data_IF_423080279537
#
_entry.id   IF_423080279537
#
_cell.length_a   1.000
_cell.length_b   1.000
_cell.length_c   1.000
_cell.angle_alpha   90.00
_cell.angle_beta   90.00
_cell.angle_gamma   90.00
#
_symmetry.space_group_name_H-M   'P 1'
#
loop_
_entity.id
_entity.type
_entity.pdbx_description
1 polymer ?
#
# COMPACT_ATOMS: atom_id res chain seq x y z
N UNK A 1 -6.43 11.37 0.87
CA UNK A 1 -7.09 10.36 1.03
C UNK A 1 -6.36 10.03 2.78
N UNK A 2 -6.95 8.95 3.82
CA UNK A 2 -6.12 8.72 4.93
C UNK A 2 -5.29 7.50 4.26
N UNK A 3 -4.30 7.43 4.47
CA UNK A 3 -3.36 6.10 4.15
C UNK A 3 -2.75 5.71 5.38
N UNK A 4 -2.71 4.22 6.12
CA UNK A 4 -2.12 3.24 6.72
C UNK A 4 -1.11 3.23 6.37
N UNK A 5 0.16 3.01 6.78
CA UNK A 5 1.78 2.74 6.63
C UNK A 5 1.79 2.08 7.76
N UNK A 6 2.54 0.65 7.29
CA UNK A 6 2.86 -0.04 8.44
C UNK A 6 4.76 0.29 8.14
N UNK A 7 5.24 -0.37 9.70
CA UNK A 7 6.99 0.15 9.54
C UNK A 7 7.79 -0.76 8.90
N UNK A 8 7.70 -1.72 10.24
CA UNK A 8 8.70 -3.46 9.93
C UNK A 8 8.60 -4.10 8.46
N UNK A 9 9.04 -4.27 7.89
CA UNK A 9 8.86 -4.82 6.59
C UNK A 9 8.30 -4.09 5.43
N UNK A 10 7.65 -2.82 5.88
CA UNK A 10 7.26 -1.95 4.79
C UNK A 10 8.14 -0.57 4.74
N UNK A 11 8.63 0.04 5.28
CA UNK A 11 9.42 1.36 5.54
C UNK A 11 10.37 1.07 5.50
N UNK A 12 11.24 0.53 6.41
CA UNK A 12 12.45 -0.67 6.82
C UNK A 12 12.34 -1.97 6.50
N UNK A 13 13.38 -2.38 6.37
CA UNK A 13 13.40 -4.00 6.78
C UNK A 13 13.05 -4.50 7.99
N UNK A 14 12.05 -5.45 7.88
CA UNK A 14 12.01 -6.14 9.63
C UNK A 14 13.13 -7.12 10.18
N UNK A 15 13.54 -6.19 11.19
CA UNK A 15 14.69 -6.72 12.14
C UNK A 15 13.90 -6.27 13.66
N UNK A 16 12.45 -6.47 13.92
CA UNK A 16 12.15 -5.92 15.40
C UNK A 16 13.13 -6.84 16.09
N UNK A 17 13.22 -6.13 17.50
CA UNK A 17 12.34 -4.95 17.65
C UNK A 17 13.67 -3.43 17.02
N UNK A 18 14.55 -4.01 16.54
CA UNK A 18 15.74 -3.02 15.64
C UNK A 18 14.97 -2.81 15.12
N UNK A 19 15.86 -1.17 14.41
CA UNK A 19 14.91 -0.55 13.42
C UNK A 19 15.93 -1.04 12.41
N UNK A 20 15.69 -1.83 11.25
CA UNK A 20 16.22 -2.04 10.08
C UNK A 20 16.51 -1.38 8.56
N UNK A 21 17.00 -1.38 7.88
CA UNK A 21 17.64 -0.19 6.95
C UNK A 21 16.20 0.36 6.06
N UNK A 22 16.65 1.02 5.96
CA UNK A 22 15.56 1.88 4.51
C UNK A 22 15.33 0.87 3.45
N UNK A 23 13.65 0.31 3.52
CA UNK A 23 13.38 0.06 1.80
C UNK A 23 13.72 1.12 0.90
N UNK A 24 14.41 0.74 -0.29
CA UNK A 24 14.90 1.89 -1.36
C UNK A 24 13.50 2.45 -1.49
N UNK A 25 13.67 4.06 -1.42
CA UNK A 25 12.85 5.09 -1.82
C UNK A 25 11.50 5.51 -0.62
N UNK A 26 11.61 4.69 0.18
CA UNK A 26 10.08 4.32 1.42
C UNK A 26 9.88 6.14 1.91
N UNK A 27 11.21 6.90 2.67
CA UNK A 27 10.82 8.20 2.87
C UNK A 27 10.45 9.11 1.98
N UNK A 28 11.45 8.85 1.05
CA UNK A 28 11.08 9.52 -0.69
C UNK A 28 9.67 9.51 -0.67
N UNK A 29 8.92 8.91 -1.03
CA UNK A 29 7.45 8.25 -1.55
C UNK A 29 6.77 8.92 -0.48
N UNK A 30 6.66 8.95 0.71
CA UNK A 30 5.84 9.22 1.82
C UNK A 30 5.76 10.99 1.82
N UNK A 31 7.63 11.26 1.95
CA UNK A 31 7.26 12.77 1.67
C UNK A 31 6.50 13.30 0.47
N UNK A 32 6.58 12.38 -0.31
CA UNK A 32 5.61 13.22 -2.00
C UNK A 32 4.09 13.06 -1.16
N UNK A 33 3.64 12.04 -0.61
CA UNK A 33 1.88 11.42 -0.64
C UNK A 33 1.65 12.75 -0.29
N UNK A 34 2.95 13.08 1.39
CA UNK A 34 2.56 14.25 2.73
C UNK A 34 2.01 15.66 1.39
N UNK A 35 3.12 15.92 0.56
CA UNK A 35 3.11 16.86 -0.31
C UNK A 35 1.56 17.06 -1.52
N UNK A 36 1.50 16.19 -1.56
CA UNK A 36 0.43 15.66 -2.59
C UNK A 36 -0.79 15.76 -1.59
N UNK A 37 -1.26 16.51 -0.07
CA UNK A 37 -1.75 16.56 0.77
C UNK A 37 -2.50 15.00 1.22
N UNK A 38 -2.00 13.94 1.14
CA UNK A 38 -2.58 12.42 1.77
C UNK A 38 -2.09 12.98 3.53
N UNK A 39 -3.33 11.97 4.15
CA UNK A 39 -2.82 11.99 5.31
C UNK A 39 -1.92 10.41 5.97
N UNK A 40 -0.88 10.67 6.09
CA UNK A 40 -0.57 9.25 6.49
C UNK A 40 -0.80 8.78 8.08
N UNK A 41 -0.84 7.79 8.55
CA UNK A 41 -1.25 7.77 9.86
C UNK A 41 -0.17 5.75 9.90
N UNK A 42 0.44 5.79 11.03
CA UNK A 42 1.45 5.04 11.22
C UNK A 42 0.90 3.94 11.51
N UNK A 43 0.88 3.02 11.17
CA UNK A 43 -0.15 1.14 11.50
C UNK A 43 0.97 0.00 11.95
N UNK A 44 1.12 0.38 13.16
CA UNK A 44 2.45 -1.03 13.59
C UNK A 44 1.80 -1.36 14.56
N UNK A 45 2.26 -2.81 14.68
CA UNK A 45 2.60 -3.51 16.06
C UNK A 45 3.55 -2.93 16.81
N UNK A 46 4.32 -2.04 16.75
CA UNK A 46 5.43 -1.43 17.75
C UNK A 46 4.46 -0.63 18.64
N UNK A 47 4.88 -0.59 19.99
CA UNK A 47 4.05 0.17 20.78
C UNK A 47 5.45 0.26 22.09
N UNK A 48 4.62 1.48 22.65
CA UNK A 48 5.63 2.62 23.82
C UNK A 48 6.70 3.01 23.58
N UNK A 49 7.93 2.64 24.16
CA UNK A 49 9.11 3.41 23.19
C UNK A 49 9.58 2.55 22.03
N UNK A 50 9.43 1.53 21.41
CA UNK A 50 9.03 1.09 20.31
C UNK A 50 8.65 2.07 19.04
N UNK A 51 7.53 2.32 19.60
CA UNK A 51 6.87 3.48 19.10
C UNK A 51 7.28 4.29 18.75
N UNK A 52 7.70 5.14 19.77
CA UNK A 52 8.03 6.44 19.64
C UNK A 52 9.41 6.48 19.13
N UNK A 53 10.33 5.65 18.97
CA UNK A 53 11.50 5.07 18.48
C UNK A 53 11.33 5.18 16.66
N UNK A 54 10.28 4.68 16.19
CA UNK A 54 9.86 4.79 15.03
C UNK A 54 9.36 6.18 14.07
N UNK A 55 8.81 6.47 15.38
CA UNK A 55 8.27 7.84 14.68
C UNK A 55 8.97 8.70 14.95
N UNK A 56 9.60 8.91 15.45
CA UNK A 56 11.26 9.71 15.65
C UNK A 56 12.22 9.63 14.42
N UNK A 57 12.28 8.20 14.08
CA UNK A 57 12.87 7.66 13.33
C UNK A 57 12.44 8.53 11.84
N UNK A 58 11.22 8.03 11.36
CA UNK A 58 10.58 8.54 10.71
C UNK A 58 10.85 10.15 9.79
N UNK A 59 10.53 10.86 11.50
CA UNK A 59 10.13 12.38 11.82
C UNK A 59 11.53 13.01 11.16
N UNK A 60 12.71 12.62 11.87
CA UNK A 60 14.13 12.72 11.20
C UNK A 60 14.92 12.65 9.37
N UNK A 61 13.77 11.85 9.25
CA UNK A 61 13.92 11.92 7.75
C UNK A 61 12.75 12.48 6.51
N UNK A 62 12.01 13.56 7.34
CA UNK A 62 11.38 13.97 7.13
C UNK A 62 10.07 14.09 6.58
N UNK A 63 9.72 12.52 7.53
CA UNK A 63 8.13 12.28 7.51
C UNK A 63 7.35 12.33 8.68
N UNK A 64 6.03 13.07 8.77
CA UNK A 64 5.45 13.20 9.62
C UNK A 64 4.26 12.66 9.48
N UNK A 65 3.99 11.80 10.07
CA UNK A 65 2.63 11.27 10.70
C UNK A 65 1.71 12.07 11.06
N UNK A 66 0.38 11.84 10.67
CA UNK A 66 -0.27 12.35 11.48
C UNK A 66 -1.05 12.03 12.46
N UNK A 67 -0.64 10.96 12.56
CA UNK A 67 -1.46 9.93 14.05
C UNK A 67 -0.74 8.49 13.72
N UNK A 68 -0.49 7.66 14.60
CA UNK A 68 0.03 6.82 14.77
C UNK A 68 -0.83 5.63 15.57
N UNK A 69 -1.37 4.43 14.99
CA UNK A 69 -2.11 3.53 15.90
C UNK A 69 -3.48 4.06 16.48
N UNK A 70 -3.78 5.24 15.65
CA UNK A 70 -5.13 6.33 15.76
C UNK A 70 -5.89 6.62 14.11
N UNK A 71 -7.19 6.78 14.60
CA UNK A 71 -7.41 7.74 13.23
C UNK A 71 -7.07 8.81 13.44
N UNK A 72 -7.19 9.66 14.75
CA UNK A 72 -6.62 11.26 14.77
C UNK A 72 -6.09 10.70 16.35
N UNK A 73 -4.86 12.28 16.21
CA UNK A 73 -4.26 12.73 17.19
C UNK A 73 -4.77 12.26 18.78
N UNK A 74 -5.49 12.55 18.81
CA UNK A 74 -6.32 12.91 20.31
C UNK A 74 -7.64 11.86 20.53
N UNK A 75 -7.70 10.79 19.63
CA UNK A 75 -8.47 9.69 19.90
C UNK A 75 -7.71 8.83 20.80
N UNK A 76 -9.11 8.17 21.33
CA UNK A 76 -9.00 7.24 22.78
C UNK A 76 -10.20 6.69 22.68
N UNK A 77 -10.18 5.36 23.69
CA UNK A 77 -11.57 4.69 23.80
C UNK A 77 -12.49 5.15 24.59
N UNK A 78 -12.33 6.78 25.29
CA UNK A 78 -13.28 7.23 26.03
C UNK A 78 -13.92 8.09 25.14
N UNK A 79 -13.39 8.72 24.21
CA UNK A 79 -13.79 9.54 23.00
C UNK A 79 -14.41 9.66 21.79
N UNK A 80 -14.25 8.29 21.68
CA UNK A 80 -14.53 7.46 20.23
C UNK A 80 -15.35 6.01 20.95
N UNK A 81 -16.72 6.21 20.67
CA UNK A 81 -17.88 5.50 21.21
C UNK A 81 -17.84 4.12 20.37
N UNK A 82 -17.64 4.27 18.97
CA UNK A 82 -17.14 3.15 17.94
C UNK A 82 -15.74 2.93 17.71
N UNK A 83 -15.11 2.96 18.70
CA UNK A 83 -13.23 2.61 18.62
C UNK A 83 -13.45 1.33 17.98
N UNK A 84 -12.56 0.85 17.24
CA UNK A 84 -12.18 -0.30 16.54
C UNK A 84 -10.87 -0.38 16.40
N UNK A 85 -10.48 -1.30 16.50
CA UNK A 85 -9.08 -1.80 16.00
C UNK A 85 -8.56 -1.55 14.55
N UNK A 86 -9.23 -2.01 13.50
CA UNK A 86 -9.13 -1.08 12.06
C UNK A 86 -9.26 -0.42 12.00
N UNK A 87 -7.77 1.15 11.48
CA UNK A 87 -8.05 1.95 11.45
C UNK A 87 -9.50 2.08 9.79
N UNK A 88 -9.97 3.44 9.99
CA UNK A 88 -10.70 4.36 9.17
C UNK A 88 -9.68 4.90 7.83
N UNK A 89 -8.88 4.03 7.60
CA UNK A 89 -8.34 4.36 5.90
C UNK A 89 -9.10 4.28 4.99
N UNK A 90 -8.38 4.86 3.68
CA UNK A 90 -8.91 4.67 2.42
C UNK A 90 -7.83 3.83 1.77
N UNK A 91 -6.61 3.51 2.55
CA UNK A 91 -5.27 2.33 1.73
C UNK A 91 -4.82 1.98 2.85
N UNK A 92 -3.98 0.70 2.77
CA UNK A 92 -2.90 0.58 3.60
C UNK A 92 -2.32 0.15 2.83
N UNK A 93 -0.75 0.24 2.62
CA UNK A 93 -0.01 0.03 2.41
C UNK A 93 1.42 -0.67 3.63
N UNK A 94 1.61 -2.09 3.27
CA UNK A 94 1.56 -3.38 3.89
C UNK A 94 2.27 -4.40 3.44
N UNK A 95 3.41 -5.01 3.82
CA UNK A 95 3.85 -6.22 3.04
C UNK A 95 3.23 -7.46 3.53
N UNK A 96 2.62 -7.35 4.39
CA UNK A 96 1.47 -8.84 4.67
C UNK A 96 0.52 -8.99 3.98
N UNK A 97 0.35 -7.88 3.05
CA UNK A 97 -0.95 -8.43 2.22
C UNK A 97 -0.88 -9.21 1.38
N UNK A 98 -1.92 -9.84 0.79
CA UNK A 98 -1.64 -10.93 -0.30
C UNK A 98 -1.31 -10.12 -1.54
N UNK A 99 -0.17 -11.07 -2.40
CA UNK A 99 0.48 -10.42 -3.01
C UNK A 99 1.61 -9.41 -3.01
N UNK A 100 2.03 -9.30 -1.64
CA UNK A 100 3.00 -8.57 -1.08
C UNK A 100 3.06 -7.00 -1.12
N UNK A 101 4.39 -6.17 -1.26
CA UNK A 101 4.25 -4.84 -1.16
C UNK A 101 5.03 -4.83 -2.38
N UNK A 102 4.47 -4.04 -3.20
CA UNK A 102 5.09 -3.36 -4.45
C UNK A 102 6.12 -2.66 -3.63
N UNK A 103 7.46 -2.18 -4.87
CA UNK A 103 8.43 -1.37 -4.92
C UNK A 103 8.00 0.37 -4.55
N UNK A 104 8.44 1.44 -3.87
CA UNK A 104 8.03 2.08 -3.59
C UNK A 104 7.33 3.11 -4.42
N UNK A 105 8.58 3.12 -5.64
CA UNK A 105 7.73 3.78 -6.90
C UNK A 105 6.42 3.57 -7.55
N UNK A 106 6.40 2.16 -7.58
CA UNK A 106 5.02 1.77 -7.85
C UNK A 106 3.55 1.91 -7.36
N UNK A 107 4.54 2.16 -6.14
CA UNK A 107 3.30 2.43 -5.14
C UNK A 107 2.60 3.74 -5.27
N UNK A 108 3.94 5.08 -5.45
CA UNK A 108 3.43 6.54 -5.56
C UNK A 108 2.36 6.41 -7.07
N UNK A 109 3.05 5.54 -8.12
CA UNK A 109 1.97 5.67 -9.38
C UNK A 109 0.58 5.06 -8.83
N UNK A 110 0.31 4.35 -8.44
CA UNK A 110 -0.99 3.98 -7.76
C UNK A 110 -1.58 4.66 -7.13
N UNK A 111 -1.07 5.20 -5.94
CA UNK A 111 -1.96 6.40 -5.26
C UNK A 111 -2.03 7.86 -6.43
N UNK A 112 -1.29 8.19 -6.87
CA UNK A 112 -1.19 9.35 -8.05
C UNK A 112 -2.06 9.29 -8.77
N UNK A 113 -2.04 7.96 -8.86
CA UNK A 113 -2.90 8.08 -11.05
C UNK A 113 -4.50 7.26 -10.09
N UNK A 114 -4.31 6.79 -9.54
CA UNK A 114 -5.49 5.71 -9.08
C UNK A 114 -5.63 4.70 -9.64
N UNK A 115 -4.52 4.32 -10.20
CA UNK A 115 -4.52 2.96 -10.92
C UNK A 115 -4.45 2.09 -10.17
N UNK A 116 -5.23 1.11 -10.46
CA UNK A 116 -5.51 -0.21 -9.14
C UNK A 116 -4.63 -1.33 -9.78
N UNK A 117 -4.22 -2.27 -8.71
CA UNK A 117 -2.85 -3.07 -8.84
C UNK A 117 -3.22 -4.32 -9.94
N UNK A 118 -3.90 -4.05 -10.16
CA UNK A 118 -4.74 -4.76 -11.27
C UNK A 118 -4.11 -4.08 -13.04
N UNK A 119 -4.20 -3.48 -13.13
CA UNK A 119 -3.81 -2.55 -14.36
C UNK A 119 -2.48 -2.64 -14.72
N UNK A 120 -1.52 -2.14 -13.38
CA UNK A 120 -0.63 -2.28 -13.61
C UNK A 120 0.33 -3.82 -14.01
N UNK A 121 -0.21 -4.67 -13.10
CA UNK A 121 0.06 -6.13 -13.78
C UNK A 121 -0.54 -6.13 -15.30
N UNK A 122 -1.31 -6.00 -15.81
CA UNK A 122 -2.11 -6.27 -17.16
C UNK A 122 -0.54 -5.30 -17.83
N UNK A 123 -0.53 -3.86 -17.41
CA UNK A 123 0.40 -3.41 -18.31
C UNK A 123 1.59 -4.66 -18.51
N UNK A 124 2.11 -4.46 -17.34
CA UNK A 124 3.38 -5.18 -17.20
C UNK A 124 3.56 -6.75 -17.96
N UNK A 125 2.27 -7.13 -17.93
CA UNK A 125 1.87 -8.80 -18.79
C UNK A 125 2.00 -8.58 -20.09
N UNK A 126 1.57 -7.44 -20.60
CA UNK A 126 0.92 -7.16 -21.64
C UNK A 126 1.74 -6.61 -22.30
N UNK A 127 3.28 -6.01 -22.20
CA UNK A 127 4.24 -5.77 -22.34
C UNK A 127 5.68 -6.73 -22.93
N UNK A 128 4.91 -8.07 -22.04
CA UNK A 128 6.25 -8.86 -22.33
C UNK A 128 5.70 -10.20 -22.72
N UNK A 129 4.63 -10.21 -23.53
CA UNK A 129 4.42 -11.76 -24.30
C UNK A 129 3.87 -11.27 -26.17
N UNK A 130 5.07 -11.16 -26.58
CA UNK A 130 5.07 -11.42 -27.98
C UNK A 130 4.77 -13.21 -28.29
N UNK A 131 3.46 -13.35 -28.54
CA UNK A 131 2.56 -14.41 -28.84
C UNK A 131 3.08 -14.36 -30.14
N UNK A 132 4.46 -14.73 -30.86
CA UNK A 132 4.01 -14.63 -32.43
C UNK A 132 2.92 -15.82 -32.80
N UNK A 133 2.09 -15.14 -33.91
CA UNK A 133 1.03 -15.61 -34.35
C UNK A 133 0.94 -16.74 -35.01
N UNK A 134 0.50 -18.00 -34.67
CA UNK A 134 0.30 -19.05 -35.67
C UNK A 134 -0.25 -18.74 -36.73
N UNK A 135 0.40 -19.09 -38.07
CA UNK A 135 -0.18 -18.72 -39.35
C UNK A 135 -1.46 -19.37 -39.34
N UNK A 136 -2.19 -18.17 -40.16
CA UNK A 136 -4.00 -18.62 -40.38
C UNK A 136 -3.55 -20.02 -41.12
N UNK A 137 -4.48 -20.91 -40.46
CA UNK A 137 -5.22 -21.90 -41.77
C UNK A 137 -6.90 -21.30 -40.89
N UNK A 138 -7.91 -20.90 -42.08
CA UNK A 138 -9.31 -20.76 -42.20
C UNK A 138 -10.34 -21.87 -41.60
N UNK A 139 -10.87 -22.05 -40.44
CA UNK A 139 -12.24 -22.75 -39.99
C UNK A 139 -13.08 -21.52 -39.33
N UNK A 140 -14.20 -21.54 -39.83
CA UNK A 140 -15.55 -20.86 -39.61
C UNK A 140 -15.92 -21.61 -38.43
N UNK A 141 -16.39 -21.42 -37.25
CA UNK A 141 -17.85 -21.76 -36.44
C UNK A 141 -17.80 -21.26 -35.32
N UNK A 142 -18.88 -20.59 -34.97
CA UNK A 142 -19.78 -20.90 -33.55
C UNK A 142 -19.27 -19.53 -32.65
N UNK A 143 -20.10 -18.47 -32.56
CA UNK A 143 -20.39 -18.09 -30.76
C UNK A 143 -20.94 -19.57 -30.17
N UNK A 144 -20.55 -18.87 -28.93
CA UNK A 144 -20.89 -19.26 -27.51
C UNK A 144 -20.82 -18.54 -26.72
N UNK A 145 -22.13 -17.78 -26.28
CA UNK A 145 -22.24 -17.20 -24.95
C UNK A 145 -21.80 -17.89 -23.65
N UNK A 146 -20.73 -17.00 -22.97
CA UNK A 146 -20.47 -17.74 -21.84
C UNK A 146 -20.96 -16.28 -21.12
N UNK A 147 -22.04 -17.03 -20.52
CA UNK A 147 -22.40 -16.13 -19.16
C UNK A 147 -21.42 -16.32 -18.05
N UNK A 148 -20.85 -15.05 -17.63
CA UNK A 148 -20.43 -14.63 -16.72
C UNK A 148 -21.13 -15.48 -15.24
N UNK A 149 -20.62 -16.39 -14.35
CA UNK A 149 -21.55 -16.96 -12.81
C UNK A 149 -20.53 -16.55 -12.12
N UNK A 150 -20.79 -15.29 -11.37
CA UNK A 150 -20.10 -15.08 -10.05
C UNK A 150 -20.86 -14.43 -9.48
N UNK A 151 -21.84 -14.68 -8.20
CA UNK A 151 -22.69 -13.95 -7.62
C UNK A 151 -21.76 -13.48 -6.19
N UNK A 152 -21.03 -12.25 -6.16
CA UNK A 152 -20.76 -11.64 -4.99
C UNK A 152 -20.33 -10.12 -5.57
#
# INVERSE_FOLDING_TARGET
MIIAVDFDGTIVENRYPEIGEERPFATETLKMLIKDRHRLVLWTCREGELLEAAINWCRERGVEFYAANRDYPEETTDNNPHFTRKLKADLFIDDRNIGGLPDWGTIYRMVSHGKKWRHLIDEAYSGSIDYGEPSSSSHSHRSHHHKSWWPF
#
